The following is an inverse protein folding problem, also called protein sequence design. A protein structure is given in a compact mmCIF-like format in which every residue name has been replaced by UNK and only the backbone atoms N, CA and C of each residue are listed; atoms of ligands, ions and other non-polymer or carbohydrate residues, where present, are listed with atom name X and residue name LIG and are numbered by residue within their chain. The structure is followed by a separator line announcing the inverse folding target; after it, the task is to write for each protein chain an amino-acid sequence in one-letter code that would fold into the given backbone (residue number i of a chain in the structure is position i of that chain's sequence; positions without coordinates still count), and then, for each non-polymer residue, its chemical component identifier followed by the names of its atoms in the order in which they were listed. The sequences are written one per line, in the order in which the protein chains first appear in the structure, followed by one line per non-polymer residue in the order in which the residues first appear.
data_IF_432443863329
#
_entry.id   IF_432443863329
#
_cell.length_a   1.000
_cell.length_b   1.000
_cell.length_c   1.000
_cell.angle_alpha   90.00
_cell.angle_beta   90.00
_cell.angle_gamma   90.00
#
_symmetry.space_group_name_H-M   'P 1'
#
loop_
_entity.id
_entity.type
_entity.pdbx_description
1 polymer ?
#
# COMPACT_ATOMS: atom_id res chain seq x y z
N UNK A 1 -23.93 -15.38 39.19
CA UNK A 1 -22.25 -14.98 39.78
C UNK A 1 -21.81 -14.14 38.69
N UNK A 2 -21.49 -12.90 39.00
CA UNK A 2 -20.40 -12.05 38.80
C UNK A 2 -19.07 -13.02 37.69
N UNK A 3 -19.19 -12.88 36.60
CA UNK A 3 -17.71 -13.48 35.98
C UNK A 3 -16.36 -13.30 36.23
N UNK A 4 -16.89 -11.91 36.72
CA UNK A 4 -15.09 -10.91 37.04
C UNK A 4 -14.44 -11.53 38.57
N UNK A 5 -15.61 -11.55 39.18
CA UNK A 5 -14.94 -12.50 40.53
C UNK A 5 -14.92 -14.17 40.33
N UNK A 6 -15.12 -14.65 39.49
CA UNK A 6 -14.88 -16.18 39.42
C UNK A 6 -13.32 -16.48 38.68
N UNK A 7 -13.12 -15.21 37.13
CA UNK A 7 -11.90 -15.41 36.83
C UNK A 7 -10.58 -15.32 37.86
N UNK A 8 -10.90 -13.73 38.52
CA UNK A 8 -10.10 -13.61 39.96
C UNK A 8 -9.80 -14.65 40.83
N UNK A 9 -10.85 -15.27 41.23
CA UNK A 9 -10.55 -16.23 42.07
C UNK A 9 -9.50 -17.52 41.61
N UNK A 10 -9.52 -17.55 39.98
CA UNK A 10 -9.04 -18.69 39.43
C UNK A 10 -7.93 -18.18 38.53
N UNK A 11 -7.21 -17.33 39.06
CA UNK A 11 -6.01 -16.63 38.32
C UNK A 11 -5.27 -17.43 38.02
N UNK A 12 -4.23 -18.10 38.65
CA UNK A 12 -3.41 -19.15 38.76
C UNK A 12 -3.48 -20.21 37.62
N UNK A 13 -4.88 -20.40 37.60
CA UNK A 13 -5.30 -21.41 36.48
C UNK A 13 -5.34 -20.68 34.83
N UNK A 14 -5.51 -19.70 35.20
CA UNK A 14 -5.68 -18.80 33.57
C UNK A 14 -4.28 -17.98 33.38
N UNK A 15 -3.07 -17.98 34.48
CA UNK A 15 -2.23 -16.75 34.14
C UNK A 15 -1.18 -17.44 32.85
N UNK A 16 -1.13 -18.73 32.83
CA UNK A 16 -0.09 -18.79 31.41
C UNK A 16 -1.03 -18.32 30.17
N UNK A 17 -2.48 -18.59 29.82
CA UNK A 17 -3.13 -18.60 28.83
C UNK A 17 -3.24 -16.79 28.59
N UNK A 18 -3.37 -16.18 30.05
CA UNK A 18 -3.45 -14.43 30.17
C UNK A 18 -1.85 -14.39 28.91
N UNK A 19 -1.08 -14.99 29.94
CA UNK A 19 0.58 -14.29 29.48
C UNK A 19 0.53 -14.78 27.67
N UNK A 20 -0.16 -15.56 27.35
CA UNK A 20 0.47 -16.09 26.05
C UNK A 20 -0.73 -15.18 25.53
N UNK A 21 -1.69 -14.92 25.10
CA UNK A 21 -2.80 -13.79 24.20
C UNK A 21 -2.08 -12.45 24.58
N UNK A 22 -1.31 -12.51 26.16
CA UNK A 22 -0.52 -11.07 25.96
C UNK A 22 0.34 -10.77 25.00
N UNK A 23 1.44 -11.75 24.87
CA UNK A 23 2.53 -11.78 24.19
C UNK A 23 1.71 -11.96 22.87
N UNK A 24 1.22 -12.87 22.61
CA UNK A 24 0.26 -13.11 20.69
C UNK A 24 -0.28 -11.99 20.19
N UNK A 25 -0.69 -10.89 21.37
CA UNK A 25 -1.57 -9.68 20.69
C UNK A 25 -0.58 -8.73 20.41
N UNK A 26 0.71 -8.53 21.12
CA UNK A 26 1.87 -7.38 21.35
C UNK A 26 1.98 -7.91 19.33
N UNK A 27 2.71 -9.34 19.08
CA UNK A 27 2.98 -9.77 18.34
C UNK A 27 2.21 -9.78 16.56
N UNK A 28 0.88 -10.02 17.17
CA UNK A 28 0.12 -9.82 16.03
C UNK A 28 -0.29 -8.56 15.46
N UNK A 29 0.09 -7.12 16.36
CA UNK A 29 -0.07 -6.13 16.10
C UNK A 29 1.05 -5.92 15.57
N UNK A 30 1.98 -5.93 15.78
CA UNK A 30 3.91 -5.75 14.57
C UNK A 30 3.03 -6.45 13.59
N UNK A 31 2.33 -7.61 13.56
CA UNK A 31 2.47 -8.33 12.01
C UNK A 31 1.06 -7.60 11.35
N UNK A 32 0.15 -6.94 11.57
CA UNK A 32 -1.12 -7.03 11.06
C UNK A 32 -1.45 -5.52 10.90
N UNK A 33 -0.41 -4.46 11.72
CA UNK A 33 -0.07 -3.09 11.22
C UNK A 33 0.21 -2.82 9.83
N UNK A 34 1.14 -3.28 9.16
CA UNK A 34 1.80 -3.02 8.03
C UNK A 34 0.13 -3.59 7.24
N UNK A 35 -0.57 -4.58 6.91
CA UNK A 35 -1.47 -5.25 6.32
C UNK A 35 -2.70 -4.49 6.54
N UNK A 36 -3.08 -3.91 7.94
CA UNK A 36 -3.99 -2.96 8.24
C UNK A 36 -4.17 -1.65 6.91
N UNK A 37 -2.81 -0.96 7.15
CA UNK A 37 -2.43 0.47 6.43
C UNK A 37 -2.49 -0.35 4.74
N UNK A 38 -1.78 -1.07 4.59
CA UNK A 38 -1.70 -2.01 2.94
C UNK A 38 -3.35 -2.12 2.28
N UNK A 39 -4.18 -2.80 3.17
CA UNK A 39 -5.73 -3.09 2.84
C UNK A 39 -6.24 -1.53 2.38
N UNK A 40 -6.09 -0.32 3.66
CA UNK A 40 -6.97 0.73 3.56
C UNK A 40 -5.80 1.33 2.40
N UNK A 41 -4.75 1.76 2.14
CA UNK A 41 -4.56 2.13 0.80
C UNK A 41 -4.68 1.67 -0.37
N UNK A 42 -4.96 -0.13 -0.11
CA UNK A 42 -5.24 -0.63 -1.52
C UNK A 42 -6.74 -0.01 -1.82
N UNK A 43 -7.56 0.65 -1.29
CA UNK A 43 -9.08 0.72 -1.78
C UNK A 43 -9.16 2.55 -2.04
N UNK A 44 -7.87 3.08 -1.74
CA UNK A 44 -8.23 4.26 -1.68
C UNK A 44 -7.90 4.97 -3.16
N UNK A 45 -8.41 5.80 -4.34
CA UNK A 45 -8.36 6.46 -5.19
C UNK A 45 -6.94 6.85 -5.33
N UNK A 46 -6.56 6.47 -6.43
CA UNK A 46 -4.79 6.91 -7.41
C UNK A 46 -4.66 7.98 -7.30
N UNK A 47 -5.96 8.94 -8.02
CA UNK A 47 -5.92 9.98 -8.55
C UNK A 47 -5.53 10.02 -10.14
N UNK A 48 -5.67 8.74 -10.34
CA UNK A 48 -5.33 8.45 -12.40
C UNK A 48 -6.20 6.99 -12.47
N UNK A 49 -6.34 6.99 -13.51
CA UNK A 49 -7.13 5.42 -14.07
C UNK A 49 -6.77 4.25 -14.00
N UNK A 50 -6.21 3.54 -13.27
CA UNK A 50 -5.07 2.21 -12.92
C UNK A 50 -6.03 1.40 -13.78
N UNK A 51 -7.27 1.28 -13.76
CA UNK A 51 -8.05 0.12 -14.01
C UNK A 51 -8.08 -0.08 -15.81
N UNK A 52 -7.98 0.40 -16.61
CA UNK A 52 -7.63 0.45 -17.60
C UNK A 52 -6.22 0.51 -18.64
N UNK A 53 -5.65 0.86 -17.62
CA UNK A 53 -3.58 0.75 -17.88
C UNK A 53 -3.03 -0.49 -18.28
N UNK A 54 -2.66 -0.56 -19.29
CA UNK A 54 -1.83 -1.38 -19.68
C UNK A 54 -0.23 -1.27 -19.87
N UNK A 55 0.74 -1.73 -19.16
CA UNK A 55 1.66 -1.42 -19.34
C UNK A 55 2.98 -2.66 -20.53
N UNK A 56 3.72 -2.01 -21.73
CA UNK A 56 4.21 -3.25 -22.67
C UNK A 56 5.48 -2.60 -22.29
N UNK A 57 5.96 -3.65 -21.50
CA UNK A 57 7.80 -3.63 -21.10
C UNK A 57 8.44 -3.93 -22.38
N UNK A 58 9.26 -3.16 -23.20
CA UNK A 58 9.70 -3.87 -24.69
C UNK A 58 11.79 -4.11 -23.61
N UNK A 59 12.03 -4.45 -25.05
CA UNK A 59 13.70 -5.18 -24.75
C UNK A 59 14.05 -4.87 -25.95
N UNK A 60 15.40 -4.95 -25.94
CA UNK A 60 16.19 -5.42 -27.85
C UNK A 60 16.06 -6.78 -27.53
N UNK A 61 15.99 -7.09 -29.09
CA UNK A 61 16.36 -8.76 -29.37
C UNK A 61 17.38 -9.11 -29.00
N UNK A 62 17.52 -10.21 -28.31
CA UNK A 62 18.82 -11.20 -28.19
C UNK A 62 19.67 -11.19 -29.16
N UNK A 63 21.31 -11.03 -29.02
CA UNK A 63 22.65 -11.32 -29.78
C UNK A 63 22.51 -12.09 -30.98
N UNK A 64 21.25 -13.74 -30.41
CA UNK A 64 21.55 -14.71 -31.45
C UNK A 64 20.14 -14.61 -32.09
N UNK A 65 19.88 -13.26 -31.99
CA UNK A 65 18.13 -12.84 -33.00
C UNK A 65 19.04 -12.25 -34.60
N UNK A 66 18.23 -12.94 -35.32
CA UNK A 66 18.78 -13.04 -36.51
C UNK A 66 18.37 -11.66 -37.41
N UNK A 67 17.40 -10.97 -36.55
CA UNK A 67 16.82 -9.71 -36.35
C UNK A 67 17.97 -8.29 -35.90
N UNK A 68 18.58 -8.79 -35.11
CA UNK A 68 19.22 -8.18 -33.97
C UNK A 68 20.89 -7.69 -34.88
N UNK A 69 20.89 -5.96 -34.88
CA UNK A 69 21.43 -5.37 -35.30
C UNK A 69 22.38 -4.48 -34.20
N UNK A 70 23.55 -4.64 -34.34
CA UNK A 70 24.28 -4.13 -32.97
C UNK A 70 24.52 -2.96 -32.64
N UNK A 71 24.87 -2.18 -34.27
CA UNK A 71 25.07 -0.37 -34.47
C UNK A 71 23.36 -0.25 -34.14
N UNK A 72 22.43 -0.54 -34.33
CA UNK A 72 21.09 0.45 -34.29
C UNK A 72 21.16 0.05 -32.52
N UNK A 73 21.42 -1.09 -31.89
CA UNK A 73 20.68 -1.19 -30.42
C UNK A 73 22.12 -0.54 -29.19
N UNK A 74 22.62 0.66 -29.75
CA UNK A 74 23.76 1.69 -29.18
C UNK A 74 23.09 2.82 -29.74
N UNK A 75 22.86 2.88 -30.91
CA UNK A 75 21.75 4.47 -31.45
C UNK A 75 21.18 4.24 -30.62
N UNK A 76 20.67 5.94 -29.91
CA UNK A 76 19.75 6.24 -29.47
C UNK A 76 18.21 6.62 -30.03
N UNK A 77 18.68 7.66 -31.29
CA UNK A 77 17.90 8.13 -32.32
C UNK A 77 17.19 6.50 -33.10
N UNK A 78 17.94 5.76 -33.22
CA UNK A 78 17.57 4.09 -33.97
C UNK A 78 16.21 3.67 -32.73
N UNK A 79 16.92 3.57 -31.35
CA UNK A 79 15.76 3.15 -30.67
C UNK A 79 14.91 3.88 -30.38
N UNK A 80 14.58 5.19 -30.31
CA UNK A 80 13.81 6.05 -30.00
C UNK A 80 12.55 5.46 -31.74
N UNK A 81 13.30 5.88 -32.94
CA UNK A 81 12.63 5.23 -34.05
C UNK A 81 11.31 4.09 -34.25
N UNK A 82 12.14 3.19 -33.60
CA UNK A 82 11.70 1.58 -33.23
C UNK A 82 10.86 1.68 -32.05
N UNK A 83 11.24 2.30 -30.94
CA UNK A 83 9.92 2.12 -30.07
C UNK A 83 8.42 3.21 -30.85
N UNK A 84 8.96 4.32 -31.40
CA UNK A 84 7.91 5.42 -31.96
C UNK A 84 6.84 4.55 -32.88
N UNK A 85 7.78 3.47 -33.97
CA UNK A 85 6.77 2.40 -34.77
C UNK A 85 6.05 1.41 -34.41
N UNK A 86 6.42 0.98 -33.16
CA UNK A 86 5.63 0.17 -32.36
C UNK A 86 4.44 0.69 -31.90
N UNK A 87 4.29 2.03 -31.39
CA UNK A 87 3.01 2.73 -30.98
C UNK A 87 1.75 2.55 -32.00
N UNK A 88 1.95 2.94 -32.99
CA UNK A 88 0.77 2.75 -33.97
C UNK A 88 0.23 1.52 -34.03
N UNK A 89 1.21 0.55 -33.95
CA UNK A 89 0.51 -1.03 -33.43
C UNK A 89 -0.33 -1.62 -32.63
N UNK A 90 0.14 -0.85 -31.23
CA UNK A 90 -0.95 -1.21 -30.61
C UNK A 90 -2.20 -0.20 -30.40
N UNK A 91 -1.91 0.93 -30.75
CA UNK A 91 -3.24 2.17 -31.39
C UNK A 91 -3.83 1.47 -31.82
N UNK A 92 -3.50 0.74 -33.28
CA UNK A 92 -5.01 0.12 -34.14
C UNK A 92 -5.58 -1.59 -33.63
N UNK A 93 -5.10 -1.65 -32.19
CA UNK A 93 -5.84 -2.44 -31.82
C UNK A 93 -7.39 -1.95 -31.04
N UNK A 94 -8.36 -2.27 -31.62
CA UNK A 94 -9.36 -1.96 -31.27
C UNK A 94 -10.04 -1.98 -29.76
N UNK A 95 -9.11 -2.50 -28.96
CA UNK A 95 -9.46 -2.26 -27.58
C UNK A 95 -9.22 -1.03 -26.96
N UNK A 96 -7.52 -0.43 -27.70
CA UNK A 96 -6.86 0.65 -27.20
C UNK A 96 -7.21 1.57 -27.38
N UNK A 97 -7.89 2.44 -26.69
CA UNK A 97 -7.69 4.09 -27.19
C UNK A 97 -7.08 4.57 -26.97
N UNK A 98 -5.74 4.61 -26.05
CA UNK A 98 -4.28 5.30 -26.78
C UNK A 98 -3.25 4.26 -26.26
N UNK A 99 -2.22 4.87 -26.86
CA UNK A 99 -1.09 3.95 -27.12
C UNK A 99 0.32 5.16 -26.84
N UNK A 100 1.24 5.20 -25.83
CA UNK A 100 2.02 6.24 -25.58
C UNK A 100 3.06 5.49 -25.47
N UNK A 101 4.39 6.32 -25.26
CA UNK A 101 5.54 6.12 -24.62
C UNK A 101 5.73 6.47 -23.55
N UNK A 102 6.50 5.73 -22.28
CA UNK A 102 6.70 5.79 -21.23
C UNK A 102 8.29 6.56 -20.72
N UNK A 103 8.91 7.63 -20.06
CA UNK A 103 10.33 7.89 -19.82
C UNK A 103 10.64 7.03 -18.82
N UNK A 104 11.65 6.87 -18.57
CA UNK A 104 12.45 5.89 -17.97
C UNK A 104 12.17 6.00 -16.64
N UNK A 105 11.96 7.64 -15.64
CA UNK A 105 12.13 7.50 -15.03
C UNK A 105 10.48 8.20 -14.14
N UNK A 106 10.17 7.98 -12.86
CA UNK A 106 8.62 8.20 -12.60
C UNK A 106 7.67 7.42 -12.89
N UNK A 107 6.32 7.58 -13.20
CA UNK A 107 5.35 6.64 -13.72
C UNK A 107 5.97 6.15 -14.60
N UNK A 108 5.97 4.23 -14.15
CA UNK A 108 5.84 3.70 -15.14
C UNK A 108 7.22 3.17 -15.65
N UNK A 109 7.68 3.94 -15.36
CA UNK A 109 9.29 3.98 -15.90
C UNK A 109 10.46 3.15 -14.85
N UNK A 110 9.96 2.91 -13.75
CA UNK A 110 11.11 1.87 -12.89
C UNK A 110 12.41 2.18 -12.52
N UNK A 111 12.41 3.71 -12.54
CA UNK A 111 13.55 4.54 -11.50
C UNK A 111 12.89 5.89 -11.20
N UNK A 112 12.79 4.76 -9.39
CA UNK A 112 12.16 6.10 -9.17
C UNK A 112 13.14 7.06 -8.15
N UNK A 113 12.87 8.71 -8.28
CA UNK A 113 13.72 9.60 -7.63
C UNK A 113 12.82 10.49 -6.89
N UNK A 114 13.45 10.99 -6.21
CA UNK A 114 12.86 12.41 -4.92
C UNK A 114 13.92 13.24 -5.08
N UNK A 115 13.35 14.69 -4.77
CA UNK A 115 13.72 15.85 -4.50
C UNK A 115 13.51 16.26 -3.26
N UNK A 116 14.62 17.18 -2.74
CA UNK A 116 14.49 17.29 -1.31
C UNK A 116 14.13 18.77 -1.40
N UNK A 117 12.98 19.50 -1.09
CA UNK A 117 12.43 20.70 -0.88
C UNK A 117 12.99 21.27 0.59
N UNK A 118 13.24 22.40 0.80
CA UNK A 118 12.53 23.39 1.75
C UNK A 118 11.65 23.84 2.10
N UNK A 119 10.18 23.57 3.07
CA UNK A 119 9.12 24.39 3.04
C UNK A 119 9.77 25.82 3.80
N UNK A 120 9.00 26.76 3.80
CA UNK A 120 8.87 28.04 4.78
C UNK A 120 8.60 27.99 5.73
N UNK A 121 8.99 27.28 6.66
CA UNK A 121 9.14 26.67 8.03
C UNK A 121 10.78 25.96 7.72
N UNK A 122 11.35 26.18 6.72
CA UNK A 122 12.22 24.98 7.30
C UNK A 122 12.46 23.66 7.62
N UNK A 123 11.26 23.39 7.33
CA UNK A 123 10.60 21.66 6.85
C UNK A 123 11.96 21.05 5.73
N UNK A 124 12.67 19.74 5.64
CA UNK A 124 12.89 19.32 4.79
C UNK A 124 11.84 18.28 4.16
N UNK A 125 11.38 18.38 3.16
CA UNK A 125 10.59 17.43 2.44
C UNK A 125 10.90 16.73 1.44
N UNK A 126 10.32 15.69 1.12
CA UNK A 126 11.02 14.36 -0.01
C UNK A 126 9.71 14.81 -0.89
N UNK A 127 10.20 14.93 -2.66
CA UNK A 127 8.83 14.79 -3.48
C UNK A 127 9.19 13.96 -4.15
N UNK A 128 8.49 12.87 -5.14
CA UNK A 128 8.60 11.60 -5.81
C UNK A 128 8.46 13.12 -7.58
N UNK A 129 9.62 13.06 -7.90
CA UNK A 129 9.76 13.59 -9.28
C UNK A 129 9.57 12.51 -10.37
N UNK A 130 8.38 12.37 -11.03
CA UNK A 130 8.40 12.03 -12.06
C UNK A 130 8.59 12.81 -13.58
N UNK A 131 8.91 12.26 -14.57
CA UNK A 131 8.89 13.06 -15.60
C UNK A 131 7.82 12.43 -16.69
N UNK A 132 7.75 13.44 -17.61
CA UNK A 132 6.84 12.60 -18.95
C UNK A 132 7.14 13.10 -20.41
N UNK A 133 6.76 13.02 -21.60
CA UNK A 133 6.97 12.98 -22.88
C UNK A 133 6.09 13.69 -23.46
N UNK A 134 6.39 15.53 -23.36
CA UNK A 134 6.01 16.43 -24.29
C UNK A 134 5.18 15.44 -24.97
N UNK A 135 3.75 16.50 -25.29
CA UNK A 135 3.37 15.84 -26.97
C UNK A 135 2.32 14.47 -26.90
N UNK A 136 2.63 14.03 -26.10
CA UNK A 136 2.29 12.33 -25.85
C UNK A 136 0.82 12.32 -25.33
N UNK A 137 -0.13 13.25 -24.75
CA UNK A 137 -1.28 12.99 -24.08
C UNK A 137 -0.95 12.12 -23.01
N UNK A 138 0.03 12.48 -21.85
CA UNK A 138 0.63 11.24 -21.25
C UNK A 138 -0.15 11.71 -19.84
N UNK A 139 -0.51 13.09 -19.31
CA UNK A 139 -1.83 13.15 -18.45
C UNK A 139 -3.60 13.15 -18.92
N UNK A 140 -3.60 12.86 -20.04
CA UNK A 140 -4.85 12.62 -20.44
C UNK A 140 -4.73 10.75 -20.47
N UNK A 141 -3.57 10.38 -20.93
CA UNK A 141 -3.49 8.78 -21.15
C UNK A 141 -3.91 8.23 -19.51
N UNK A 142 -3.26 8.74 -18.66
CA UNK A 142 -3.11 8.68 -17.31
C UNK A 142 -4.28 8.91 -16.65
N UNK A 143 -4.90 9.44 -16.88
CA UNK A 143 -6.34 10.00 -16.16
C UNK A 143 -6.34 10.69 -15.63
N UNK A 144 -4.81 11.76 -15.18
CA UNK A 144 -5.10 12.91 -14.38
C UNK A 144 -6.38 13.90 -14.60
N UNK A 145 -6.48 14.64 -13.45
CA UNK A 145 -7.38 15.99 -13.61
C UNK A 145 -6.50 17.32 -13.25
N UNK A 146 -7.05 18.11 -13.71
CA UNK A 146 -6.30 19.61 -13.27
C UNK A 146 -6.56 19.94 -11.84
N UNK A 147 -6.36 20.93 -11.44
CA UNK A 147 -6.99 21.64 -10.37
C UNK A 147 -7.70 22.43 -11.15
N UNK A 148 -9.28 22.37 -11.50
CA UNK A 148 -9.95 23.35 -12.05
C UNK A 148 -10.75 24.83 -10.91
N UNK A 149 -10.70 24.25 -10.14
CA UNK A 149 -11.16 25.61 -9.02
C UNK A 149 -9.98 26.63 -8.84
N UNK A 150 -8.50 26.17 -9.28
CA UNK A 150 -7.33 27.07 -9.23
C UNK A 150 -7.29 28.18 -10.08
N UNK A 151 -7.58 29.41 -10.19
CA UNK A 151 -7.82 30.44 -11.08
C UNK A 151 -6.14 30.44 -11.94
N UNK A 152 -6.52 30.40 -13.44
CA UNK A 152 -5.61 30.64 -14.47
C UNK A 152 -4.78 28.86 -14.36
N UNK A 153 -5.24 27.91 -13.69
CA UNK A 153 -4.64 26.68 -14.16
C UNK A 153 -4.82 26.07 -15.30
N UNK A 154 -3.40 25.40 -16.01
CA UNK A 154 -4.01 24.64 -17.25
C UNK A 154 -4.86 23.50 -17.37
N UNK A 155 -5.15 23.19 -18.30
CA UNK A 155 -6.14 22.19 -18.34
C UNK A 155 -4.93 21.27 -18.78
N UNK A 156 -5.82 19.71 -18.18
CA UNK A 156 -4.98 18.63 -18.72
C UNK A 156 -4.46 19.04 -20.26
N UNK A 157 -5.22 19.26 -21.20
CA UNK A 157 -5.09 19.15 -22.70
C UNK A 157 -3.39 19.85 -22.60
N UNK A 158 -3.68 20.81 -22.34
CA UNK A 158 -2.36 22.21 -22.01
C UNK A 158 -0.96 21.80 -21.63
N UNK A 159 -1.52 20.66 -20.32
CA UNK A 159 -0.13 20.37 -19.50
C UNK A 159 0.54 19.55 -20.34
N UNK A 160 -0.34 18.26 -21.15
CA UNK A 160 0.28 17.33 -22.20
C UNK A 160 1.23 18.37 -23.09
N UNK A 161 1.25 19.46 -23.53
CA UNK A 161 1.78 20.11 -24.50
C UNK A 161 2.68 20.86 -24.01
N UNK A 162 2.85 20.90 -22.50
CA UNK A 162 3.92 22.35 -21.88
C UNK A 162 5.49 21.15 -22.31
N UNK A 163 6.03 22.24 -22.19
CA UNK A 163 7.50 22.49 -22.14
C UNK A 163 7.78 22.64 -20.17
N UNK A 164 8.11 21.80 -19.56
CA UNK A 164 8.54 22.36 -18.29
C UNK A 164 9.60 21.71 -18.16
N UNK A 165 10.42 23.06 -17.57
CA UNK A 165 12.02 23.44 -17.20
C UNK A 165 12.55 22.63 -16.32
N UNK A 166 13.34 21.54 -16.15
CA UNK A 166 13.05 20.70 -14.98
C UNK A 166 14.21 21.35 -14.02
N UNK A 167 14.60 22.21 -14.07
CA UNK A 167 15.25 23.35 -13.57
C UNK A 167 14.57 24.00 -12.55
N UNK A 168 13.27 24.93 -13.09
CA UNK A 168 13.15 26.30 -13.18
C UNK A 168 11.33 26.20 -13.33
N UNK A 169 10.95 25.24 -13.32
CA UNK A 169 9.58 25.11 -13.82
C UNK A 169 9.07 24.09 -13.14
N UNK A 170 7.60 23.43 -12.62
CA UNK A 170 6.72 21.99 -12.18
C UNK A 170 5.54 21.96 -12.40
N UNK A 171 5.68 21.20 -12.81
CA UNK A 171 3.15 20.31 -12.46
C UNK A 171 3.81 19.69 -11.22
N UNK A 172 2.52 20.07 -10.35
CA UNK A 172 2.60 19.61 -8.96
C UNK A 172 1.24 19.07 -8.17
N UNK A 173 1.01 18.33 -7.77
CA UNK A 173 0.01 18.28 -6.93
C UNK A 173 -0.51 19.08 -6.03
N UNK A 174 -1.94 18.99 -5.68
CA UNK A 174 -2.85 20.05 -5.13
C UNK A 174 -2.44 20.24 -3.52
N UNK A 175 -1.65 19.29 -3.34
CA UNK A 175 -0.82 19.04 -1.55
C UNK A 175 0.02 19.46 -1.76
N UNK A 176 0.99 19.54 -2.32
CA UNK A 176 2.35 19.93 -2.40
C UNK A 176 2.15 21.57 -2.76
N UNK A 177 1.42 22.17 -4.02
CA UNK A 177 0.95 23.19 -4.03
C UNK A 177 0.62 24.13 -2.75
N UNK A 178 -0.31 23.30 -1.72
CA UNK A 178 -0.51 23.99 -0.71
C UNK A 178 0.48 24.01 0.46
N UNK A 179 1.74 23.00 0.37
CA UNK A 179 2.53 22.87 1.42
C UNK A 179 4.19 23.84 1.19
N UNK A 180 4.17 25.00 -0.19
CA UNK A 180 4.70 25.32 -0.45
C UNK A 180 4.72 26.75 -0.60
N UNK A 181 3.03 27.14 -0.42
CA UNK A 181 2.54 28.47 -0.73
C UNK A 181 1.46 28.88 0.39
N UNK A 182 0.87 27.55 1.09
CA UNK A 182 -0.10 27.82 2.07
C UNK A 182 -1.70 27.93 1.34
N UNK A 183 -3.00 28.70 1.73
CA UNK A 183 -3.97 28.00 1.42
C UNK A 183 -4.18 28.87 0.08
N UNK A 184 -3.61 30.04 0.02
CA UNK A 184 -3.64 31.25 -1.27
C UNK A 184 -2.71 30.91 -2.09
N UNK A 185 -2.68 29.58 -2.62
CA UNK A 185 -1.80 29.38 -3.76
C UNK A 185 -2.38 29.32 -5.14
N UNK A 186 -1.29 30.40 -6.23
CA UNK A 186 -2.33 30.22 -7.57
C UNK A 186 -1.41 29.95 -8.36
N UNK A 187 -1.60 29.00 -9.41
CA UNK A 187 -1.14 28.10 -10.57
C UNK A 187 0.09 28.89 -11.21
N UNK A 188 -0.03 30.25 -11.38
CA UNK A 188 0.68 31.22 -12.05
C UNK A 188 1.60 31.95 -11.77
N UNK A 189 1.34 32.82 -10.55
CA UNK A 189 1.93 34.10 -9.47
C UNK A 189 3.14 33.45 -8.97
N UNK A 190 3.24 32.23 -8.64
CA UNK A 190 3.48 31.93 -7.31
C UNK A 190 4.69 31.09 -7.52
N UNK A 191 5.82 31.87 -7.65
CA UNK A 191 7.73 31.77 -7.21
C UNK A 191 8.03 31.92 -6.29
N UNK A 192 7.92 30.85 -5.08
CA UNK A 192 8.86 30.78 -4.30
C UNK A 192 10.38 29.95 -4.46
N UNK A 193 11.17 30.46 -3.75
CA UNK A 193 12.58 29.57 -3.58
C UNK A 193 12.55 28.01 -2.71
N UNK A 194 12.40 27.21 -3.55
CA UNK A 194 12.47 25.91 -3.11
C UNK A 194 14.33 25.56 -3.12
N UNK A 195 14.95 25.72 -1.62
CA UNK A 195 16.48 25.34 -1.77
C UNK A 195 16.31 23.91 -1.64
N UNK A 196 16.94 23.79 -2.51
CA UNK A 196 17.14 21.78 -2.37
C UNK A 196 18.71 21.41 -1.83
N UNK A 197 18.49 20.83 -0.58
CA UNK A 197 19.60 21.03 0.54
C UNK A 197 20.43 19.23 0.19
N UNK A 198 20.67 18.97 -1.35
CA UNK A 198 21.73 18.09 -1.46
C UNK A 198 22.75 18.55 -2.08
N UNK A 199 24.01 18.91 -1.06
CA UNK A 199 24.96 19.84 -1.68
C UNK A 199 26.17 19.74 -2.85
N UNK A 200 25.70 18.35 -4.02
CA UNK A 200 26.39 18.64 -5.10
C UNK A 200 26.02 19.24 -6.25
N UNK A 201 24.27 19.19 -6.65
CA UNK A 201 23.88 19.68 -7.34
C UNK A 201 23.37 21.19 -7.72
N UNK A 202 22.84 21.19 -6.43
CA UNK A 202 22.20 22.92 -6.14
C UNK A 202 22.77 24.19 -6.15
N UNK A 203 23.86 24.47 -6.50
CA UNK A 203 24.88 25.63 -6.67
C UNK A 203 23.70 27.07 -7.43
N UNK A 204 22.85 26.25 -8.31
CA UNK A 204 22.20 27.38 -9.32
C UNK A 204 20.84 27.28 -9.34
N UNK A 205 20.30 26.35 -8.53
CA UNK A 205 18.39 26.72 -8.85
C UNK A 205 17.67 27.72 -7.83
N UNK A 206 17.46 28.83 -8.78
CA UNK A 206 17.11 29.46 -8.70
C UNK A 206 14.91 29.43 -8.29
N UNK A 207 14.35 30.17 -8.03
CA UNK A 207 12.49 30.18 -7.48
C UNK A 207 12.43 28.92 -8.74
N UNK A 208 11.99 28.14 -8.10
CA UNK A 208 10.95 27.03 -8.80
C UNK A 208 9.63 27.39 -9.21
N UNK A 209 9.10 27.67 -10.09
CA UNK A 209 7.51 28.03 -10.10
C UNK A 209 7.06 26.92 -11.10
N UNK A 210 5.56 26.94 -10.03
CA UNK A 210 4.30 26.24 -10.26
C UNK A 210 3.91 26.67 -11.69
N UNK A 211 3.78 25.59 -12.65
CA UNK A 211 3.22 26.31 -14.03
C UNK A 211 2.00 25.37 -14.43
N UNK A 212 1.52 24.56 -13.31
CA UNK A 212 0.58 23.48 -13.15
C UNK A 212 0.37 23.12 -11.98
N UNK A 213 -1.19 22.58 -11.67
CA UNK A 213 -1.41 21.76 -10.38
C UNK A 213 -2.90 21.12 -10.99
N UNK A 214 -1.72 19.67 -10.39
CA UNK A 214 -3.46 18.11 -10.86
C UNK A 214 -3.85 18.20 -9.67
N UNK A 215 -4.95 17.64 -9.47
CA UNK A 215 -5.55 16.97 -8.46
C UNK A 215 -4.62 15.99 -7.46
N UNK A 216 -4.69 16.16 -5.93
CA UNK A 216 -3.75 15.26 -5.62
C UNK A 216 -3.91 13.73 -5.91
N UNK A 217 -2.81 13.28 -6.49
CA UNK A 217 -2.43 11.66 -6.79
C UNK A 217 -1.89 11.20 -5.84
N UNK A 218 -1.61 9.55 -6.22
CA UNK A 218 -0.13 8.69 -5.34
C UNK A 218 0.72 8.66 -6.44
N UNK A 219 2.14 8.53 -5.50
CA UNK A 219 3.07 8.06 -7.03
C UNK A 219 3.16 6.62 -6.72
N UNK A 220 2.71 5.89 -6.22
CA UNK A 220 2.29 4.17 -5.85
C UNK A 220 1.11 4.15 -5.94
N UNK A 221 0.49 3.18 -6.57
CA UNK A 221 -1.10 2.95 -6.20
C UNK A 221 -1.71 2.42 -4.51
N UNK A 222 -0.58 1.59 -3.85
CA UNK A 222 -0.59 1.51 -2.72
C UNK A 222 0.02 2.31 -1.79
N UNK A 223 0.63 3.76 -1.96
CA UNK A 223 1.56 4.12 -1.43
C UNK A 223 1.09 5.61 -1.04
N UNK A 224 0.10 6.37 0.40
CA UNK A 224 -0.49 7.80 0.23
C UNK A 224 0.44 8.64 0.07
N UNK A 225 1.46 8.67 -0.99
CA UNK A 225 2.38 9.58 -1.15
C UNK A 225 2.04 10.77 -2.31
N UNK A 226 1.49 11.81 -2.24
CA UNK A 226 0.77 12.93 -2.99
C UNK A 226 1.78 13.94 -3.26
N UNK A 227 2.93 14.12 -2.72
CA UNK A 227 4.03 15.17 -3.34
C UNK A 227 4.48 14.76 -4.66
N UNK A 228 4.00 14.94 -5.65
CA UNK A 228 4.44 14.87 -6.85
C UNK A 228 4.97 15.83 -7.66
N UNK A 229 6.14 15.86 -8.47
CA UNK A 229 6.32 16.50 -9.17
C UNK A 229 6.63 16.27 -10.95
N UNK A 230 6.40 16.79 -12.03
CA UNK A 230 6.33 16.71 -13.01
C UNK A 230 7.08 17.37 -14.42
N UNK A 231 8.04 17.07 -14.19
CA UNK A 231 9.34 17.62 -15.83
C UNK A 231 8.47 17.03 -16.91
N UNK A 232 9.52 17.99 -18.06
CA UNK A 232 9.39 17.58 -19.17
C UNK A 232 10.31 16.61 -19.78
N UNK A 233 10.35 15.51 -20.16
CA UNK A 233 11.85 14.51 -20.41
C UNK A 233 11.39 14.15 -21.96
N UNK A 234 12.45 14.79 -22.66
CA UNK A 234 11.98 13.96 -24.33
C UNK A 234 12.31 12.43 -24.19
N UNK A 235 11.97 11.23 -24.95
CA UNK A 235 11.60 10.06 -25.02
C UNK A 235 13.72 10.10 -25.15
N UNK A 236 14.54 10.58 -26.71
CA UNK A 236 15.62 10.76 -26.82
C UNK A 236 16.90 11.14 -25.47
N UNK A 237 15.97 12.02 -24.47
CA UNK A 237 17.06 12.02 -23.13
C UNK A 237 17.16 11.15 -22.30
N UNK A 238 15.33 10.61 -22.16
CA UNK A 238 15.75 9.60 -21.17
C UNK A 238 15.92 8.31 -21.53
N UNK A 239 16.07 8.09 -22.90
CA UNK A 239 16.68 6.57 -23.10
C UNK A 239 18.44 7.01 -23.32
N UNK A 240 19.05 8.18 -22.47
CA UNK A 240 20.70 8.51 -22.47
C UNK A 240 20.67 7.78 -20.92
N UNK A 241 19.63 7.39 -20.19
CA UNK A 241 19.89 7.28 -18.98
C UNK A 241 19.73 6.19 -18.88
N UNK A 242 19.17 5.22 -20.11
CA UNK A 242 18.80 3.55 -19.87
C UNK A 242 19.73 2.65 -19.49
N UNK A 243 20.22 2.48 -18.59
CA UNK A 243 20.99 1.40 -17.90
C UNK A 243 20.62 -0.27 -18.11
N UNK A 244 19.17 -0.47 -18.30
CA UNK A 244 18.58 -1.53 -18.31
C UNK A 244 17.99 -2.08 -19.94
N UNK A 245 17.63 -1.72 -20.48
CA UNK A 245 18.13 -1.96 -21.85
C UNK A 245 16.36 -2.56 -21.89
N UNK A 246 15.71 -1.87 -21.14
CA UNK A 246 13.91 -1.91 -20.56
C UNK A 246 13.22 -0.23 -21.20
N UNK A 247 12.20 -0.63 -22.45
CA UNK A 247 11.35 0.31 -23.15
C UNK A 247 10.08 0.61 -22.38
N UNK A 248 9.63 1.31 -21.89
CA UNK A 248 7.67 0.77 -21.40
C UNK A 248 7.30 1.80 -22.22
N UNK A 249 6.01 1.52 -22.77
CA UNK A 249 4.56 1.98 -23.59
C UNK A 249 3.38 1.27 -22.46
N UNK A 250 2.64 2.71 -22.01
CA UNK A 250 1.56 2.69 -21.75
C UNK A 250 0.33 2.83 -22.97
N UNK A 251 -0.80 1.53 -22.29
CA UNK A 251 -2.07 1.46 -23.20
C UNK A 251 -2.82 1.55 -22.60
N UNK A 252 -3.88 2.78 -22.85
CA UNK A 252 -5.33 2.71 -22.46
C UNK A 252 -6.39 2.27 -23.04
N UNK A 253 -7.40 1.25 -22.43
CA UNK A 253 -8.04 0.97 -22.73
C UNK A 253 -9.33 1.46 -22.55
N UNK A 254 -10.32 1.45 -24.13
CA UNK A 254 -11.32 2.07 -23.67
C UNK A 254 -12.52 1.61 -22.86
N UNK A 255 -13.70 2.35 -22.63
CA UNK A 255 -14.73 1.61 -21.39
C UNK A 255 -14.89 0.28 -21.52
N UNK A 256 -15.19 -0.52 -20.54
CA UNK A 256 -15.93 -1.36 -20.30
C UNK A 256 -14.70 -2.91 -20.87
N UNK A 257 -13.05 -2.52 -21.24
CA UNK A 257 -12.25 -3.86 -21.40
C UNK A 257 -11.22 -3.90 -20.11
N UNK A 258 -11.56 -5.32 -19.88
CA UNK A 258 -10.83 -5.65 -18.79
C UNK A 258 -9.04 -5.59 -19.03
N UNK A 259 -8.03 -4.92 -18.47
CA UNK A 259 -6.70 -5.00 -18.87
C UNK A 259 -6.09 -6.16 -18.45
N UNK A 260 -6.69 -7.09 -17.40
CA UNK A 260 -5.88 -8.62 -17.46
C UNK A 260 -6.61 -9.23 -18.73
N UNK A 261 -7.84 -8.99 -19.17
CA UNK A 261 -8.26 -10.04 -19.73
C UNK A 261 -7.42 -9.32 -21.82
N UNK A 262 -7.14 -8.31 -21.58
CA UNK A 262 -6.68 -8.00 -22.61
C UNK A 262 -5.08 -8.53 -22.54
N UNK A 263 -4.47 -8.52 -21.66
CA UNK A 263 -3.13 -8.59 -21.28
C UNK A 263 -2.53 -10.10 -22.11
N UNK A 264 -3.60 -11.15 -21.20
CA UNK A 264 -3.99 -12.26 -21.39
C UNK A 264 -3.74 -12.88 -22.70
N UNK A 265 -4.76 -12.08 -23.83
CA UNK A 265 -4.82 -11.89 -25.24
C UNK A 265 -3.85 -11.65 -26.09
N UNK A 266 -3.08 -11.03 -25.65
CA UNK A 266 -2.06 -10.44 -26.15
C UNK A 266 -0.56 -11.40 -26.30
N UNK A 267 -0.65 -11.84 -24.78
CA UNK A 267 0.52 -12.62 -24.87
C UNK A 267 0.51 -14.07 -24.91
N UNK A 268 -0.51 -14.53 -25.45
CA UNK A 268 -1.13 -15.57 -26.31
C UNK A 268 -0.85 -15.53 -27.84
N UNK A 269 -0.99 -14.56 -28.27
CA UNK A 269 -1.13 -14.05 -29.88
C UNK A 269 0.41 -14.08 -30.55
N UNK A 270 0.86 -14.94 -30.99
CA UNK A 270 2.37 -14.63 -31.48
C UNK A 270 2.80 -13.46 -32.50
N UNK A 271 1.92 -13.21 -33.24
CA UNK A 271 1.67 -12.13 -34.13
C UNK A 271 2.03 -10.77 -33.57
N UNK A 272 1.42 -10.39 -32.25
CA UNK A 272 1.33 -9.02 -32.08
C UNK A 272 2.38 -9.34 -31.16
N UNK A 273 3.16 -10.43 -30.90
CA UNK A 273 4.78 -10.23 -29.95
C UNK A 273 5.67 -9.86 -30.89
N UNK A 274 5.51 -9.80 -32.50
CA UNK A 274 6.52 -9.97 -33.26
C UNK A 274 6.40 -8.02 -33.84
N UNK A 275 7.62 -7.75 -32.73
CA UNK A 275 7.73 -6.28 -32.61
C UNK A 275 8.74 -5.36 -33.71
N UNK A 276 9.14 -6.30 -35.11
CA UNK A 276 10.20 -6.28 -35.53
C UNK A 276 11.34 -6.16 -35.13
N UNK A 277 12.35 -5.34 -34.49
CA UNK A 277 13.24 -5.03 -33.42
C UNK A 277 13.53 -4.82 -32.17
N UNK A 278 12.23 -5.19 -31.61
CA UNK A 278 12.23 -5.51 -29.97
C UNK A 278 11.34 -5.98 -29.86
N UNK A 279 12.03 -7.12 -28.58
CA UNK A 279 10.89 -8.43 -28.15
C UNK A 279 9.91 -7.57 -26.72
N UNK A 280 9.09 -8.00 -26.60
CA UNK A 280 8.01 -8.34 -25.49
C UNK A 280 8.65 -8.76 -24.76
N UNK A 281 9.29 -8.01 -23.30
CA UNK A 281 10.00 -8.51 -22.27
C UNK A 281 8.70 -8.86 -21.65
N UNK A 282 7.37 -8.16 -21.02
CA UNK A 282 6.48 -8.48 -20.24
C UNK A 282 5.41 -7.40 -20.80
N UNK A 283 3.86 -7.97 -20.42
CA UNK A 283 2.95 -7.32 -20.86
C UNK A 283 1.87 -7.57 -19.78
N UNK A 284 1.46 -6.53 -19.23
CA UNK A 284 0.67 -6.72 -17.78
C UNK A 284 -0.40 -5.71 -17.96
N UNK A 285 -1.65 -6.15 -17.27
CA UNK A 285 -2.26 -4.64 -16.33
C UNK A 285 -1.05 -3.95 -15.29
N UNK A 286 -1.25 -2.49 -15.48
CA UNK A 286 -0.67 -1.99 -14.34
C UNK A 286 -0.46 -1.86 -13.30
N UNK A 287 -1.73 -1.98 -12.95
CA UNK A 287 -1.26 -2.94 -11.27
C UNK A 287 -0.64 -3.61 -10.76
N UNK A 288 -0.54 -4.91 -11.69
CA UNK A 288 0.89 -5.88 -11.54
C UNK A 288 2.39 -5.20 -11.76
N UNK A 289 2.15 -4.25 -12.21
CA UNK A 289 3.81 -3.45 -12.31
C UNK A 289 4.18 -2.63 -11.09
N UNK A 290 5.26 -3.38 -10.47
CA UNK A 290 5.91 -2.37 -8.96
C UNK A 290 6.17 -0.62 -9.22
N UNK A 291 6.38 -0.65 -10.32
CA UNK A 291 6.34 0.82 -11.12
C UNK A 291 5.08 1.80 -11.01
N UNK A 292 3.86 1.23 -10.88
CA UNK A 292 2.66 1.44 -10.28
C UNK A 292 1.86 1.40 -9.20
N UNK A 293 1.86 0.30 -8.72
CA UNK A 293 2.06 -0.28 -7.64
C UNK A 293 2.44 -0.22 -6.49
N UNK A 294 3.79 -0.22 -6.11
CA UNK A 294 4.64 0.04 -4.92
C UNK A 294 4.42 -1.10 -3.77
N UNK A 295 3.50 -1.91 -4.73
CA UNK A 295 2.92 -3.14 -3.92
C UNK A 295 3.88 -4.92 -3.51
N UNK A 296 5.02 -4.17 -4.12
CA UNK A 296 6.07 -4.92 -3.23
C UNK A 296 5.88 -5.65 -1.53
N UNK A 297 4.91 -4.52 -1.05
CA UNK A 297 4.73 -4.80 0.51
C UNK A 297 3.97 -6.36 0.61
N UNK A 298 2.96 -6.31 -0.22
CA UNK A 298 2.13 -8.08 -0.09
C UNK A 298 2.98 -8.99 -0.96
N UNK A 299 4.13 -9.05 -1.79
CA UNK A 299 4.75 -9.92 -2.82
C UNK A 299 6.38 -9.90 -2.50
N UNK A 300 6.70 -9.10 -2.05
CA UNK A 300 8.49 -8.70 -1.99
C UNK A 300 8.77 -10.27 -0.63
N UNK A 301 9.55 -10.88 -1.18
CA UNK A 301 10.36 -11.87 -0.08
C UNK A 301 10.32 -11.58 1.03
N UNK A 302 10.49 -10.62 1.37
CA UNK A 302 10.50 -9.69 2.72
C UNK A 302 8.79 -9.83 3.62
N UNK A 303 7.75 -9.56 2.76
CA UNK A 303 7.00 -9.86 2.97
C UNK A 303 5.85 -11.44 3.07
N UNK A 304 6.49 -12.04 1.88
CA UNK A 304 6.00 -13.35 2.36
C UNK A 304 6.19 -13.75 3.34
N UNK A 305 7.74 -13.91 3.78
CA UNK A 305 7.94 -14.18 5.13
C UNK A 305 7.53 -13.58 6.29
N UNK A 306 7.00 -12.55 6.26
CA UNK A 306 6.25 -11.90 7.54
C UNK A 306 4.60 -12.54 7.30
N UNK A 307 3.80 -13.09 5.78
CA UNK A 307 2.73 -13.20 5.69
C UNK A 307 2.91 -14.63 6.30
N UNK A 308 3.65 -15.87 6.05
CA UNK A 308 4.44 -16.90 6.36
C UNK A 308 4.21 -17.44 7.97
N UNK A 309 4.83 -16.23 8.90
CA UNK A 309 4.97 -16.01 9.92
C UNK A 309 3.73 -16.05 10.44
N UNK A 310 3.15 -14.79 10.60
CA UNK A 310 1.39 -14.62 10.48
C UNK A 310 0.47 -15.64 10.70
N UNK A 311 0.61 -16.18 9.66
CA UNK A 311 -0.37 -18.01 9.40
C UNK A 311 0.52 -19.01 11.01
N UNK A 312 1.84 -19.09 10.55
CA UNK A 312 2.21 -20.11 11.61
C UNK A 312 2.06 -19.27 12.75
N UNK A 313 2.27 -18.05 13.42
CA UNK A 313 1.97 -17.59 14.87
C UNK A 313 0.29 -17.69 15.27
N UNK A 314 -0.45 -17.65 14.11
CA UNK A 314 -1.90 -18.06 14.28
C UNK A 314 -2.12 -19.26 14.57
N UNK A 315 -1.57 -20.28 14.03
CA UNK A 315 -2.10 -21.35 14.00
C UNK A 315 -1.47 -21.59 15.82
N UNK A 316 -0.26 -21.40 15.66
CA UNK A 316 0.20 -21.69 17.21
C UNK A 316 -0.55 -21.37 18.12
N UNK A 317 -1.29 -19.97 18.24
CA UNK A 317 -1.83 -19.11 19.27
C UNK A 317 -3.14 -19.85 19.31
N UNK A 318 -3.65 -20.60 18.42
CA UNK A 318 -5.12 -21.20 18.17
C UNK A 318 -5.05 -22.68 18.97
N UNK A 319 -3.50 -23.43 18.84
CA UNK A 319 -3.61 -24.47 19.41
C UNK A 319 -3.12 -24.42 20.73
N UNK A 320 -2.37 -23.36 20.98
CA UNK A 320 -2.29 -23.15 22.40
C UNK A 320 -3.45 -22.48 23.33
N UNK A 321 -4.19 -21.83 22.58
CA UNK A 321 -5.37 -21.51 22.97
C UNK A 321 -6.67 -22.98 23.11
N UNK A 322 -6.69 -23.50 22.54
CA UNK A 322 -7.01 -24.82 22.23
C UNK A 322 -7.31 -25.73 23.25
N UNK A 323 -5.39 -25.87 23.00
CA UNK A 323 -5.02 -27.15 24.08
C UNK A 323 -5.30 -26.55 25.90
N UNK A 324 -5.44 -25.53 25.57
CA UNK A 324 -5.39 -25.04 27.29
C UNK A 324 -6.95 -24.63 28.35
N UNK A 325 -7.96 -24.41 26.77
CA UNK A 325 -9.52 -24.32 27.24
C UNK A 325 -10.00 -26.09 27.08
N UNK A 326 -9.12 -26.61 26.58
CA UNK A 326 -9.24 -28.30 26.29
C UNK A 326 -9.46 -28.82 27.78
N UNK A 327 -7.81 -28.05 28.41
CA UNK A 327 -7.56 -29.18 29.77
C UNK A 327 -8.17 -28.46 30.76
N UNK A 328 -8.67 -27.18 30.89
CA UNK A 328 -9.86 -26.43 31.69
C UNK A 328 -10.85 -26.54 31.69
N UNK A 329 -11.92 -27.33 30.78
CA UNK A 329 -12.90 -28.16 30.59
C UNK A 329 -12.74 -29.56 31.15
N UNK A 330 -11.93 -30.22 30.97
CA UNK A 330 -11.59 -31.13 31.71
C UNK A 330 -11.61 -31.27 33.63
N UNK A 331 -11.10 -30.51 33.91
CA UNK A 331 -11.11 -29.66 35.05
C UNK A 331 -12.71 -29.53 35.55
N UNK A 332 -13.33 -28.71 34.66
CA UNK A 332 -14.88 -28.33 35.07
C UNK A 332 -16.04 -29.43 35.05
N UNK A 333 -15.61 -30.73 34.56
CA UNK A 333 -17.25 -31.39 34.46
C UNK A 333 -17.15 -31.76 35.36
N UNK A 334 -17.16 -32.09 36.69
CA UNK A 334 -18.25 -31.73 37.83
C UNK A 334 -18.43 -30.61 37.97
N UNK A 335 -17.79 -29.55 37.54
CA UNK A 335 -18.61 -28.37 38.12
C UNK A 335 -20.19 -28.09 37.12
N UNK A 336 -19.74 -28.63 36.07
CA UNK A 336 -20.73 -28.34 35.07
C UNK A 336 -22.14 -29.61 35.18
N UNK A 337 -21.60 -30.64 35.49
CA UNK A 337 -22.56 -31.62 36.36
C UNK A 337 -23.65 -31.35 36.94
N UNK A 338 -22.59 -30.52 38.45
CA UNK A 338 -23.81 -29.80 39.46
C UNK A 338 -24.36 -29.20 38.92
N UNK A 339 -24.12 -27.81 37.76
CA UNK A 339 -24.94 -27.13 37.36
C UNK A 339 -26.14 -27.50 36.57
N UNK A 340 -25.85 -28.33 35.98
CA UNK A 340 -26.92 -29.67 35.57
C UNK A 340 -27.53 -29.94 36.07
N UNK A 341 -26.96 -31.01 36.98
CA UNK A 341 -28.22 -31.59 38.53
C UNK A 341 -29.20 -30.35 39.03
N UNK A 342 -28.76 -28.88 38.70
CA UNK A 342 -30.05 -27.83 39.75
C UNK A 342 -30.50 -26.80 38.04
N UNK A 343 -30.47 -27.85 37.14
CA UNK A 343 -31.53 -27.46 35.74
C UNK A 343 -30.86 -26.14 35.17
N UNK A 344 -29.43 -26.48 35.04
CA UNK A 344 -28.69 -25.35 33.95
C UNK A 344 -29.01 -25.93 32.25
N UNK A 345 -29.24 -24.75 31.78
CA UNK A 345 -29.47 -25.84 30.51
C UNK A 345 -28.44 -26.14 29.53
N UNK A 346 -27.95 -26.75 28.27
CA UNK A 346 -26.85 -27.10 28.16
C UNK A 346 -25.82 -25.46 27.32
N UNK A 347 -26.92 -24.88 26.79
CA UNK A 347 -26.94 -23.39 26.89
C UNK A 347 -26.50 -22.38 27.30
N UNK A 348 -26.81 -22.32 28.63
CA UNK A 348 -26.18 -21.80 29.75
C UNK A 348 -24.68 -22.03 30.19
N UNK A 349 -24.47 -23.17 29.75
CA UNK A 349 -22.94 -24.06 30.67
C UNK A 349 -22.07 -23.04 29.77
N UNK A 350 -22.58 -23.59 28.26
CA UNK A 350 -21.52 -22.70 26.86
C UNK A 350 -21.81 -21.10 27.31
N UNK A 351 -22.35 -20.72 27.02
CA UNK A 351 -22.12 -19.43 27.60
C UNK A 351 -21.68 -18.70 28.59
N UNK A 352 -21.25 -19.16 29.98
CA UNK A 352 -20.29 -19.33 30.29
C UNK A 352 -19.08 -19.14 30.16
N UNK A 353 -18.93 -20.34 29.45
CA UNK A 353 -17.48 -20.43 29.25
C UNK A 353 -17.23 -19.56 28.26
N UNK A 354 -17.55 -18.89 26.74
CA UNK A 354 -17.67 -18.41 26.55
C UNK A 354 -17.81 -16.60 26.64
N UNK A 355 -18.31 -16.04 28.21
CA UNK A 355 -18.33 -14.71 28.58
C UNK A 355 -16.59 -14.71 28.95
N UNK A 356 -16.47 -15.84 29.95
CA UNK A 356 -14.81 -15.88 30.47
C UNK A 356 -13.87 -16.11 29.27
N UNK A 357 -14.30 -17.10 28.59
CA UNK A 357 -13.93 -16.77 27.28
C UNK A 357 -13.33 -15.34 26.47
N UNK A 358 -13.96 -14.27 26.61
CA UNK A 358 -14.57 -13.04 25.80
C UNK A 358 -13.33 -12.24 26.77
N UNK A 359 -14.00 -12.12 28.25
CA UNK A 359 -13.60 -11.33 28.77
C UNK A 359 -11.95 -11.46 29.07
N UNK A 360 -11.47 -12.77 28.94
CA UNK A 360 -9.80 -13.42 29.32
C UNK A 360 -9.23 -12.46 27.48
N UNK A 361 -10.05 -12.81 26.20
CA UNK A 361 -9.67 -12.48 25.41
C UNK A 361 -8.96 -11.10 25.50
N UNK A 362 -9.60 -10.57 25.69
CA UNK A 362 -10.11 -8.92 25.04
C UNK A 362 -8.93 -8.49 25.93
N UNK A 363 -9.42 -8.65 27.72
CA UNK A 363 -8.54 -7.83 28.43
C UNK A 363 -6.41 -8.13 28.04
N UNK A 364 -6.70 -9.37 27.96
CA UNK A 364 -5.20 -9.74 27.65
C UNK A 364 -5.22 -9.16 26.48
N UNK A 365 -5.30 -9.14 25.41
CA UNK A 365 -4.99 -8.50 24.12
C UNK A 365 -4.77 -7.23 24.25
N UNK A 366 -5.91 -5.91 24.67
CA UNK A 366 -5.76 -4.35 25.15
C UNK A 366 -4.47 -4.66 26.14
N UNK A 367 -3.61 -5.30 26.77
CA UNK A 367 -2.77 -5.16 28.01
C UNK A 367 -1.19 -5.53 26.49
N UNK A 368 -1.66 -6.35 25.64
CA UNK A 368 -0.84 -6.47 24.68
C UNK A 368 -0.29 -5.59 23.76
N UNK A 369 -1.64 -5.19 23.48
CA UNK A 369 -1.56 -3.58 22.56
C UNK A 369 -0.78 -2.55 23.07
N UNK A 370 -1.33 -2.04 23.97
CA UNK A 370 -0.93 -1.00 25.20
C UNK A 370 0.78 -1.34 25.50
N UNK A 371 1.27 -2.44 25.68
CA UNK A 371 2.76 -2.84 25.73
C UNK A 371 3.21 -2.63 24.42
N UNK A 372 2.77 -2.33 23.18
CA UNK A 372 3.28 -2.63 21.75
C UNK A 372 3.25 -0.89 21.29
N UNK A 373 1.73 -0.44 21.82
CA UNK A 373 2.13 1.04 21.14
C UNK A 373 3.03 1.87 22.30
N UNK A 374 2.71 1.01 23.65
CA UNK A 374 4.00 2.32 24.42
C UNK A 374 5.16 2.48 23.93
N UNK A 375 5.82 1.04 23.23
CA UNK A 375 7.26 0.82 22.46
C UNK A 375 7.30 1.39 21.10
N UNK A 376 6.45 1.90 20.37
CA UNK A 376 6.16 2.75 19.47
C UNK A 376 6.16 3.97 19.67
N UNK A 377 5.44 4.63 20.78
CA UNK A 377 5.61 5.74 21.51
C UNK A 377 6.82 6.10 21.98
N UNK A 378 7.73 5.48 22.39
CA UNK A 378 9.29 5.70 22.84
C UNK A 378 10.10 5.04 21.33
N UNK A 379 9.78 4.97 20.25
CA UNK A 379 10.38 4.57 19.47
C UNK A 379 10.03 5.15 17.82
N UNK A 380 9.77 6.24 17.94
CA UNK A 380 8.95 7.02 16.67
C UNK A 380 9.02 6.78 15.54
N UNK A 381 10.49 6.43 15.28
CA UNK A 381 11.13 5.54 13.82
C UNK A 381 10.73 4.14 13.71
N UNK A 382 10.23 3.78 14.27
CA UNK A 382 9.18 2.60 13.95
C UNK A 382 7.96 2.63 13.67
N UNK A 383 7.57 3.43 13.40
CA UNK A 383 5.71 4.36 13.64
C UNK A 383 5.91 5.54 12.24
N UNK A 384 6.58 4.79 10.96
CA UNK A 384 6.73 5.64 9.97
C UNK A 384 5.69 5.03 8.71
N UNK A 385 4.57 5.37 8.94
CA UNK A 385 3.60 5.27 7.62
C UNK A 385 2.79 6.36 7.14
N UNK A 386 2.56 6.28 5.91
CA UNK A 386 1.99 6.94 5.07
C UNK A 386 2.66 8.20 5.07
N UNK A 387 2.54 9.44 4.49
CA UNK A 387 3.28 10.86 5.04
C UNK A 387 4.15 11.07 5.82
N UNK A 388 4.12 10.63 7.21
CA UNK A 388 5.06 10.41 8.35
C UNK A 388 6.54 9.93 7.49
N UNK A 389 6.48 9.08 6.88
CA UNK A 389 7.83 8.21 6.31
C UNK A 389 8.56 9.46 5.43
N UNK A 390 8.11 10.29 5.10
CA UNK A 390 8.57 11.21 3.90
C UNK A 390 8.69 12.67 4.75
N UNK A 391 7.84 12.74 5.53
CA UNK A 391 7.92 14.70 6.12
C UNK A 391 8.97 14.30 7.31
N UNK A 392 10.24 14.30 6.71
CA UNK A 392 11.15 14.22 7.93
C UNK A 392 11.28 15.14 8.82
N UNK A 393 11.09 14.97 10.22
CA UNK A 393 11.11 16.32 11.40
C UNK A 393 9.65 16.75 11.55
N UNK A 394 8.81 16.69 10.41
CA UNK A 394 7.88 17.56 10.97
C UNK A 394 6.50 16.83 11.83
N UNK A 395 5.87 17.76 12.49
CA UNK A 395 4.84 17.97 13.27
C UNK A 395 3.29 17.38 12.31
N UNK A 396 2.56 16.65 12.15
CA UNK A 396 2.02 16.31 11.45
C UNK A 396 0.85 17.34 11.94
N UNK A 397 0.59 17.78 12.87
CA UNK A 397 -0.41 18.44 13.44
C UNK A 397 -0.12 20.04 12.39
N UNK A 398 0.56 20.61 12.27
CA UNK A 398 0.88 21.55 11.01
C UNK A 398 0.34 21.41 9.90
N UNK A 399 0.17 19.64 9.59
CA UNK A 399 -0.37 19.94 7.88
C UNK A 399 -1.52 20.53 7.83
N UNK A 400 -2.14 20.31 6.81
CA UNK A 400 -3.63 20.78 5.91
C UNK A 400 -4.47 19.45 6.98
N UNK A 401 -5.65 19.82 7.08
CA UNK A 401 -6.49 19.08 7.87
C UNK A 401 -6.92 17.71 7.14
N UNK A 402 -6.81 17.96 5.84
CA UNK A 402 -7.13 16.87 4.33
C UNK A 402 -6.50 16.32 4.50
N UNK A 403 -5.20 16.26 4.40
CA UNK A 403 -4.10 15.61 4.78
C UNK A 403 -4.08 14.53 5.85
N UNK A 404 -4.54 14.55 6.63
CA UNK A 404 -4.61 13.79 8.39
C UNK A 404 -5.60 12.58 7.93
N UNK A 405 -4.69 11.82 7.52
CA UNK A 405 -5.29 10.21 7.59
C UNK A 405 -5.08 9.80 9.11
N UNK A 406 -5.90 8.50 9.59
CA UNK A 406 -6.29 7.91 10.59
C UNK A 406 -4.55 7.28 10.61
N UNK A 407 -4.13 6.49 9.53
CA UNK A 407 -2.83 6.53 9.48
C UNK A 407 -1.51 6.85 9.78
N UNK A 408 -1.53 8.30 9.55
CA UNK A 408 -0.47 9.49 9.84
C UNK A 408 -0.73 10.03 11.64
N UNK A 409 -2.15 9.64 11.94
CA UNK A 409 -2.16 10.00 13.58
C UNK A 409 -2.10 8.71 14.41
N UNK A 410 -0.68 8.81 15.26
CA UNK A 410 -0.34 7.80 16.17
C UNK A 410 -1.36 7.21 16.59
N UNK A 411 -2.49 8.05 17.83
CA UNK A 411 -3.53 7.69 18.46
C UNK A 411 -4.77 6.76 17.73
N UNK A 412 -5.45 7.33 16.51
CA UNK A 412 -5.67 6.75 15.83
C UNK A 412 -5.81 5.70 15.14
N UNK A 413 -4.51 5.98 14.39
CA UNK A 413 -3.62 4.13 13.82
C UNK A 413 -3.64 3.58 15.10
N UNK A 414 -3.04 4.03 15.96
CA UNK A 414 -2.64 2.34 17.04
C UNK A 414 -4.07 2.07 17.56
N UNK A 415 -5.43 2.73 17.27
CA UNK A 415 -6.67 2.35 18.11
C UNK A 415 -7.01 1.66 17.26
N UNK A 416 -7.27 1.81 15.81
CA UNK A 416 -7.53 0.93 14.38
C UNK A 416 -6.76 -0.71 14.81
N UNK A 417 -5.65 -0.19 14.75
CA UNK A 417 -4.94 -1.63 14.74
C UNK A 417 -5.41 -2.44 15.91
N UNK A 418 -5.49 -1.84 17.55
CA UNK A 418 -5.75 -2.50 18.21
C UNK A 418 -6.96 -3.19 18.45
N UNK A 419 -8.03 -2.20 17.38
CA UNK A 419 -9.33 -2.96 17.69
C UNK A 419 -9.25 -4.31 16.38
N UNK A 420 -8.52 -4.28 15.34
CA UNK A 420 -8.41 -5.62 14.73
C UNK A 420 -7.72 -6.69 15.49
N UNK A 421 -6.51 -6.05 15.84
CA UNK A 421 -6.21 -7.52 16.96
C UNK A 421 -7.10 -8.22 17.79
N UNK A 422 -7.84 -7.34 18.60
CA UNK A 422 -8.75 -7.45 19.71
C UNK A 422 -9.97 -8.70 18.47
N UNK A 423 -10.39 -8.00 17.31
CA UNK A 423 -11.21 -8.47 16.75
C UNK A 423 -10.53 -10.30 16.35
N UNK A 424 -9.10 -10.21 16.46
CA UNK A 424 -8.71 -11.64 15.58
C UNK A 424 -9.15 -12.89 16.83
N UNK A 425 -8.42 -11.68 17.76
CA UNK A 425 -8.13 -12.40 19.02
C UNK A 425 -9.45 -13.18 19.42
N UNK A 426 -10.52 -12.02 19.82
CA UNK A 426 -11.57 -12.81 19.81
C UNK A 426 -11.91 -14.25 19.44
N UNK A 427 -11.83 -13.74 17.76
CA UNK A 427 -12.31 -14.88 17.15
C UNK A 427 -11.26 -16.10 17.10
N UNK A 428 -10.10 -16.09 17.79
CA UNK A 428 -8.94 -17.09 17.68
C UNK A 428 -9.73 -17.96 18.96
N UNK A 429 -9.83 -17.27 20.25
CA UNK A 429 -10.39 -17.78 21.38
C UNK A 429 -11.75 -18.63 21.02
N UNK A 430 -12.81 -17.65 20.61
CA UNK A 430 -14.19 -17.83 20.08
C UNK A 430 -14.05 -19.46 19.53
N UNK A 431 -13.62 -19.53 18.38
CA UNK A 431 -13.57 -20.69 17.83
C UNK A 431 -12.39 -21.81 18.41
N UNK A 432 -11.64 -21.86 19.43
CA UNK A 432 -10.88 -22.32 19.92
C UNK A 432 -11.75 -23.19 21.82
N UNK A 433 -12.62 -22.24 21.99
CA UNK A 433 -13.77 -22.55 23.50
C UNK A 433 -14.74 -23.38 22.68
N UNK A 434 -15.16 -23.59 21.23
CA UNK A 434 -16.17 -24.27 20.92
C UNK A 434 -16.25 -25.56 21.14
N UNK A 435 -15.58 -25.74 20.34
CA UNK A 435 -15.36 -27.84 21.03
C UNK A 435 -15.57 -28.19 22.19
N UNK A 436 -14.14 -27.52 22.93
CA UNK A 436 -14.54 -27.89 24.15
C UNK A 436 -16.07 -27.43 25.34
N UNK A 437 -16.63 -26.09 25.10
CA UNK A 437 -17.31 -25.92 25.59
C UNK A 437 -18.66 -26.84 25.12
N UNK A 438 -18.64 -27.26 23.43
CA UNK A 438 -19.67 -27.97 23.43
C UNK A 438 -19.86 -29.76 23.80
N UNK A 439 -18.63 -29.79 24.14
CA UNK A 439 -18.49 -31.05 24.44
C UNK A 439 -18.61 -31.29 26.28
N UNK A 440 -18.62 -30.17 26.90
CA UNK A 440 -18.73 -30.26 28.63
C UNK A 440 -20.45 -29.91 28.42
N UNK A 441 -21.13 -28.80 27.59
CA UNK A 441 -22.41 -28.73 27.86
C UNK A 441 -23.37 -30.01 27.65
N UNK A 442 -23.02 -31.07 27.12
CA UNK A 442 -23.64 -32.16 26.66
C UNK A 442 -23.55 -33.18 27.88
N UNK A 443 -22.72 -33.03 29.17
CA UNK A 443 -22.01 -34.03 29.39
C UNK A 443 -23.20 -34.38 30.63
N UNK A 444 -23.88 -35.24 31.09
CA UNK A 444 -24.83 -35.85 32.27
C UNK A 444 -24.32 -35.47 33.24
N UNK A 445 -25.09 -35.87 34.23
CA UNK A 445 -24.85 -35.29 35.69
C UNK A 445 -24.47 -36.55 36.22
N UNK A 446 -24.80 -37.96 35.75
CA UNK A 446 -23.77 -38.96 36.28
C UNK A 446 -22.29 -39.45 35.45
N UNK A 447 -22.73 -39.05 34.58
CA UNK A 447 -21.34 -38.76 34.05
C UNK A 447 -20.28 -38.33 34.12
N UNK A 448 -20.43 -36.88 34.90
CA UNK A 448 -19.64 -35.76 35.52
C UNK A 448 -19.55 -36.75 36.84
N UNK A 449 -20.00 -37.39 37.70
CA UNK A 449 -19.75 -37.78 38.94
C UNK A 449 -18.95 -39.71 39.10
N UNK A 450 -19.06 -39.74 37.97
CA UNK A 450 -18.55 -41.48 37.40
C UNK A 450 -17.15 -41.16 37.00
N UNK A 451 -16.69 -40.31 36.88
CA UNK A 451 -15.33 -40.22 36.33
C UNK A 451 -14.18 -39.93 37.41
N UNK A 452 -14.57 -40.31 38.58
CA UNK A 452 -13.64 -40.82 40.33
C UNK A 452 -13.38 -42.16 39.86
#
# INVERSE_FOLDING_TARGET
MKPFKSIWKRRGRYGWLILEIIVASAIAFFVLDPIVVSIYDSTRNCGYDMDRLVMVQLTRLDVQDPAFDEKRATDIDAIESDIMQVIPRFAALEQVEKAIPLPIRGFGGGDDSFDQIMLPDSTVIDAFKATFIPETEFFTTMGFRAAEDIPGNPTIEEMNNMWVDFYNEMICTRTEARLLHGDEYTAMESSRKAHEQNGQWSKNKGDLKIVGIIEDSRAWGDRPYPLIRFYADPLSHSLKWNNRNRYNILLRLKPGESAKGFARRINRDPELRELGRLGILELKEAKAYREFNGADLILSPKERYRNVLMVFFAINIFLGVFGTFWLLTRKRTEEAGIMRAFGATPRRVRMMLYVEGIIIALGSSLIGCAIYVYYLSKNPKSFEYGLNSFLRDRDMSQLPPDLHTWVGDFWAHSAVVTAVVCALMLIVVLVGIAIPAWKLSRITPVEALADE
#
